data_IF_778609144584
#
_entry.id   IF_778609144584
#
_cell.length_a   1.000
_cell.length_b   1.000
_cell.length_c   1.000
_cell.angle_alpha   90.00
_cell.angle_beta   90.00
_cell.angle_gamma   90.00
#
_symmetry.space_group_name_H-M   'P 1'
#
loop_
_entity.id
_entity.type
_entity.pdbx_description
1 polymer ?
#
# COMPACT_ATOMS: atom_id res chain seq x y z
N UNK A 1 6.30 14.85 0.76
CA UNK A 1 7.66 14.50 0.24
C UNK A 1 7.75 14.04 -1.29
N UNK A 2 9.06 15.07 -1.63
CA UNK A 2 9.00 14.99 -3.06
C UNK A 2 8.74 14.27 -4.51
N UNK A 3 8.92 12.74 -3.47
CA UNK A 3 9.05 11.55 -3.95
C UNK A 3 7.57 11.68 -5.58
N UNK A 4 7.04 12.25 -4.83
CA UNK A 4 4.91 11.85 -5.76
C UNK A 4 4.72 12.98 -6.30
N UNK A 5 6.00 13.95 -6.38
CA UNK A 5 5.45 15.47 -6.91
C UNK A 5 5.34 15.45 -8.44
N UNK A 6 6.02 14.41 -9.48
CA UNK A 6 5.59 13.78 -10.90
C UNK A 6 3.98 14.14 -10.76
N UNK A 7 3.37 13.14 -9.83
CA UNK A 7 2.32 12.93 -9.80
C UNK A 7 0.78 14.12 -9.47
N UNK A 8 0.90 14.64 -8.76
CA UNK A 8 0.65 16.24 -8.26
C UNK A 8 0.69 17.39 -9.36
N UNK A 9 1.35 17.08 -10.37
CA UNK A 9 1.34 17.89 -11.20
C UNK A 9 0.38 17.91 -12.30
N UNK A 10 -0.46 19.68 -12.51
CA UNK A 10 -1.41 19.51 -13.12
C UNK A 10 -1.13 18.90 -14.80
N UNK A 11 0.02 18.67 -15.98
CA UNK A 11 0.20 17.98 -16.43
C UNK A 11 0.92 16.86 -16.71
N UNK A 12 0.02 15.82 -15.69
CA UNK A 12 0.92 14.54 -14.92
C UNK A 12 -0.34 13.64 -16.00
N UNK A 13 -1.02 14.02 -16.49
CA UNK A 13 -2.53 13.75 -16.85
C UNK A 13 -3.00 12.32 -15.58
N UNK A 14 -2.47 12.33 -14.32
CA UNK A 14 -3.11 11.57 -13.46
C UNK A 14 -4.23 12.29 -12.33
N UNK A 15 -4.16 13.84 -12.63
CA UNK A 15 -4.60 14.43 -11.61
C UNK A 15 -5.21 15.57 -12.21
N UNK A 16 -6.35 16.50 -11.81
CA UNK A 16 -6.98 17.71 -12.59
C UNK A 16 -6.42 18.34 -11.62
N UNK A 17 -6.99 19.88 -11.75
CA UNK A 17 -6.69 20.91 -11.18
C UNK A 17 -6.92 21.03 -9.55
N UNK A 18 -7.59 20.42 -9.22
CA UNK A 18 -8.57 20.21 -8.19
C UNK A 18 -7.95 19.08 -7.11
N UNK A 19 -6.70 18.16 -7.12
CA UNK A 19 -6.35 16.97 -6.69
C UNK A 19 -6.95 15.81 -7.21
N UNK A 20 -8.14 15.80 -7.83
CA UNK A 20 -9.05 14.49 -8.47
C UNK A 20 -8.72 13.68 -9.35
N UNK A 21 -9.11 12.52 -9.14
CA UNK A 21 -8.05 11.61 -10.37
C UNK A 21 -8.99 11.84 -11.68
N UNK A 22 -7.44 11.86 -12.58
CA UNK A 22 -8.63 12.01 -14.14
C UNK A 22 -9.34 10.42 -14.27
N UNK A 23 -10.48 10.16 -14.67
CA UNK A 23 -11.45 8.90 -14.81
C UNK A 23 -10.74 8.53 -16.16
N UNK A 24 -10.50 7.57 -16.75
CA UNK A 24 -10.20 6.49 -17.72
C UNK A 24 -11.14 5.43 -18.16
N UNK A 25 -11.61 5.11 -19.47
CA UNK A 25 -12.44 3.62 -19.79
C UNK A 25 -12.23 2.92 -18.65
N UNK A 26 -13.19 2.06 -18.08
CA UNK A 26 -12.97 0.61 -17.90
C UNK A 26 -12.38 -0.18 -18.26
N UNK A 27 -11.25 -0.77 -17.56
CA UNK A 27 -10.11 -1.78 -18.20
C UNK A 27 -10.05 -2.58 -16.60
N UNK A 28 -9.62 -4.10 -16.87
CA UNK A 28 -9.46 -4.89 -15.88
C UNK A 28 -8.11 -5.32 -16.15
N UNK A 29 -7.14 -5.42 -15.28
CA UNK A 29 -5.98 -5.95 -15.12
C UNK A 29 -5.54 -6.63 -13.87
N UNK A 30 -4.94 -7.74 -14.16
CA UNK A 30 -4.72 -8.68 -13.34
C UNK A 30 -5.49 -8.92 -11.93
N UNK A 31 -6.80 -8.46 -12.69
CA UNK A 31 -8.03 -8.90 -11.17
C UNK A 31 -8.31 -7.85 -10.63
N UNK A 32 -7.53 -6.60 -11.23
CA UNK A 32 -8.19 -4.58 -10.77
C UNK A 32 -8.62 -4.38 -11.67
N UNK A 33 -10.12 -3.60 -10.66
CA UNK A 33 -11.14 -2.18 -11.78
C UNK A 33 -10.02 -1.22 -11.94
N UNK A 34 -10.13 -1.26 -13.04
CA UNK A 34 -9.39 0.25 -13.55
C UNK A 34 -10.35 1.13 -13.95
N UNK A 35 -10.54 2.38 -13.30
CA UNK A 35 -11.86 3.54 -13.70
C UNK A 35 -10.77 4.95 -13.76
N UNK A 36 -9.75 4.92 -13.31
CA UNK A 36 -8.93 6.15 -13.54
C UNK A 36 -7.45 5.97 -13.87
N UNK A 37 -6.66 6.71 -14.06
CA UNK A 37 -5.60 7.01 -14.60
C UNK A 37 -4.12 7.02 -13.76
N UNK A 38 -4.51 7.04 -12.49
CA UNK A 38 -3.46 6.62 -11.39
C UNK A 38 -3.52 5.38 -11.30
N UNK A 39 -5.03 4.21 -11.74
CA UNK A 39 -4.60 2.68 -11.55
C UNK A 39 -3.72 2.24 -12.49
N UNK A 40 -4.48 2.58 -13.69
CA UNK A 40 -3.72 2.81 -15.17
C UNK A 40 -2.38 2.47 -15.44
N UNK A 41 -1.57 3.54 -14.52
CA UNK A 41 -0.47 4.11 -14.72
C UNK A 41 0.55 3.07 -13.80
N UNK A 42 -0.04 2.60 -12.96
CA UNK A 42 0.39 1.89 -11.45
C UNK A 42 0.35 0.07 -12.20
N UNK A 43 -0.28 -0.07 -13.15
CA UNK A 43 -0.85 -1.37 -13.90
C UNK A 43 -0.24 -1.67 -15.01
N UNK A 44 -0.63 -0.75 -15.81
CA UNK A 44 -0.97 -0.88 -17.64
C UNK A 44 0.99 -0.21 -17.61
N UNK A 45 1.87 -1.38 -18.62
CA UNK A 45 3.06 -0.77 -19.02
C UNK A 45 2.89 0.16 -20.15
N UNK A 46 1.96 -0.35 -21.01
CA UNK A 46 1.90 0.62 -21.91
C UNK A 46 1.10 1.87 -22.08
N UNK A 47 0.79 2.27 -20.59
CA UNK A 47 -0.01 3.41 -20.59
C UNK A 47 1.08 4.47 -20.55
N UNK A 48 0.51 5.71 -21.48
CA UNK A 48 0.95 7.03 -21.59
C UNK A 48 2.24 7.24 -20.18
N UNK A 49 1.35 7.60 -19.14
CA UNK A 49 1.77 7.47 -17.70
C UNK A 49 2.48 6.54 -17.02
N UNK A 50 2.54 5.56 -17.35
CA UNK A 50 3.62 4.59 -16.69
C UNK A 50 4.86 4.69 -16.61
N UNK A 51 5.79 5.92 -17.32
CA UNK A 51 6.97 6.56 -17.52
C UNK A 51 7.02 7.96 -16.34
N UNK A 52 5.96 8.30 -15.83
CA UNK A 52 5.92 9.16 -15.03
C UNK A 52 6.49 9.05 -13.49
N UNK A 53 7.29 8.01 -13.31
CA UNK A 53 7.48 7.65 -12.37
C UNK A 53 8.74 6.78 -12.83
N UNK A 54 9.91 6.86 -12.70
CA UNK A 54 11.06 6.22 -13.55
C UNK A 54 11.35 4.66 -13.28
N UNK A 55 11.89 3.97 -13.67
CA UNK A 55 12.01 2.55 -13.07
C UNK A 55 12.95 2.48 -11.89
N UNK A 56 13.95 3.04 -11.85
CA UNK A 56 14.88 3.03 -10.55
C UNK A 56 13.45 3.52 -9.15
N UNK A 57 13.11 4.45 -9.40
CA UNK A 57 12.28 4.85 -8.44
C UNK A 57 10.95 3.74 -8.18
N UNK A 58 10.52 3.54 -9.07
CA UNK A 58 9.54 2.39 -8.81
C UNK A 58 9.82 0.83 -8.44
N UNK A 59 10.94 0.76 -8.15
CA UNK A 59 11.89 -0.38 -7.20
C UNK A 59 11.80 -0.43 -5.86
N UNK A 60 11.71 1.22 -5.50
CA UNK A 60 11.65 1.78 -3.89
C UNK A 60 10.84 1.38 -3.28
N UNK A 61 10.67 0.73 -2.15
CA UNK A 61 9.73 0.61 -1.17
C UNK A 61 8.91 1.47 -0.90
N UNK A 62 8.67 2.57 -0.84
CA UNK A 62 7.99 3.71 -0.32
C UNK A 62 6.90 3.45 -2.25
N UNK A 63 7.72 3.54 -3.39
CA UNK A 63 6.23 3.24 -4.65
C UNK A 63 5.92 1.93 -4.54
N UNK A 64 6.45 1.32 -3.87
CA UNK A 64 5.56 -0.61 -3.61
C UNK A 64 4.53 -0.09 -2.73
N UNK A 65 4.71 0.44 -1.25
CA UNK A 65 3.73 0.65 -0.14
C UNK A 65 2.91 1.64 -0.58
N UNK A 66 2.80 2.54 -1.81
CA UNK A 66 1.86 3.54 -2.60
C UNK A 66 1.23 2.62 -3.45
N UNK A 67 1.92 1.83 -4.34
CA UNK A 67 0.98 0.70 -5.18
C UNK A 67 -0.06 0.26 -4.40
N UNK A 68 0.44 -0.77 -3.24
CA UNK A 68 -0.34 -1.35 -2.65
C UNK A 68 -1.77 -0.79 -1.37
N UNK A 69 -1.43 0.09 -1.12
CA UNK A 69 -2.54 1.40 -1.17
C UNK A 69 -3.56 1.80 -2.08
N UNK A 70 -3.08 2.10 -3.16
CA UNK A 70 -4.00 2.38 -3.96
C UNK A 70 -4.65 1.48 -4.69
N UNK A 71 -3.85 0.27 -5.33
CA UNK A 71 -5.21 -1.00 -5.49
C UNK A 71 -5.61 -1.73 -4.30
N UNK A 72 -4.96 -1.44 -3.38
CA UNK A 72 -5.67 -1.76 -2.70
C UNK A 72 -5.92 -3.35 -2.00
N UNK A 73 -6.75 -4.33 -1.63
CA UNK A 73 -7.27 -5.59 -1.37
C UNK A 73 -8.98 -5.73 -1.71
N UNK A 74 -9.31 -6.96 -1.65
CA UNK A 74 -10.76 -7.56 -1.85
C UNK A 74 -11.70 -5.97 -1.69
N UNK A 75 -11.59 -5.88 -0.14
CA UNK A 75 -11.99 -4.68 0.25
C UNK A 75 -11.53 -3.13 -0.12
N UNK A 76 -12.34 -2.61 -1.58
CA UNK A 76 -12.10 -1.45 -1.84
C UNK A 76 -11.73 -0.44 -1.83
N UNK A 77 -10.35 0.42 -1.26
CA UNK A 77 -9.97 1.53 -0.90
C UNK A 77 -10.07 2.43 -2.06
N UNK A 78 -11.19 2.70 -2.35
CA UNK A 78 -11.46 3.93 -3.46
C UNK A 78 -11.59 5.33 -3.26
N UNK A 79 -10.43 5.87 -3.69
CA UNK A 79 -10.27 7.46 -3.33
C UNK A 79 -10.35 8.13 -4.58
N UNK A 80 -11.45 9.13 -4.37
CA UNK A 80 -11.50 9.64 -5.42
C UNK A 80 -10.95 11.25 -5.94
N UNK A 81 -9.77 11.28 -4.90
CA UNK A 81 -8.61 12.33 -4.69
C UNK A 81 -6.81 11.39 -4.48
N UNK A 82 -6.11 12.37 -4.83
CA UNK A 82 -4.74 11.52 -4.85
C UNK A 82 -4.21 11.52 -3.22
N UNK A 83 -4.77 13.10 -2.73
CA UNK A 83 -4.54 13.32 -1.71
C UNK A 83 -4.10 11.96 -0.43
N UNK A 84 -5.70 11.24 -0.32
CA UNK A 84 -5.56 10.67 1.07
C UNK A 84 -4.31 9.53 0.42
N UNK A 85 -4.17 9.28 -0.60
CA UNK A 85 -3.70 7.94 -0.48
C UNK A 85 -1.98 8.43 -0.35
N UNK A 86 -1.47 9.93 -0.71
CA UNK A 86 -0.01 10.70 -0.67
C UNK A 86 -0.11 10.03 1.10
N UNK A 87 -1.08 10.55 1.49
CA UNK A 87 -1.18 10.87 3.22
C UNK A 87 -0.71 9.99 4.38
N UNK A 88 -1.60 9.09 3.60
CA UNK A 88 -1.59 7.29 4.36
C UNK A 88 0.13 6.91 4.23
N UNK A 89 0.30 6.67 3.02
CA UNK A 89 1.65 6.46 1.91
C UNK A 89 2.30 7.16 3.18
N UNK A 90 2.65 8.06 3.16
CA UNK A 90 3.59 9.05 3.67
C UNK A 90 3.79 8.57 5.68
N UNK A 91 2.52 8.38 6.25
CA UNK A 91 2.10 8.15 7.31
C UNK A 91 2.58 6.86 7.63
N UNK A 92 2.66 5.47 7.15
CA UNK A 92 2.62 4.53 7.08
C UNK A 92 4.49 4.35 6.80
N UNK A 93 4.87 4.57 5.93
CA UNK A 93 6.24 5.09 5.20
C UNK A 93 7.15 5.21 6.94
N UNK A 94 6.81 6.51 7.41
CA UNK A 94 7.32 6.88 8.58
C UNK A 94 7.51 6.21 9.65
N UNK A 95 6.18 5.07 9.83
CA UNK A 95 5.83 4.20 10.93
C UNK A 95 6.94 3.22 10.69
N UNK A 96 7.03 2.80 9.49
CA UNK A 96 7.72 1.41 9.07
C UNK A 96 8.90 1.73 9.02
N UNK A 97 9.52 2.86 8.57
CA UNK A 97 11.20 2.79 8.20
C UNK A 97 12.00 4.13 9.42
N UNK A 98 12.46 3.21 10.39
CA UNK A 98 13.71 3.62 11.43
C UNK A 98 15.14 4.42 10.55
N UNK A 99 15.65 5.49 10.90
CA UNK A 99 16.63 5.45 10.67
C UNK A 99 17.37 5.56 11.66
N UNK A 100 18.82 4.24 11.74
CA UNK A 100 19.53 4.03 12.60
C UNK A 100 20.86 4.34 12.02
N UNK A 101 21.72 4.63 14.10
CA UNK A 101 23.33 4.70 13.13
C UNK A 101 23.98 3.75 13.89
N UNK A 102 24.83 3.44 12.84
CA UNK A 102 26.21 2.33 13.04
C UNK A 102 26.89 2.93 13.95
N UNK A 103 27.23 2.41 16.13
CA UNK A 103 27.68 2.66 16.32
C UNK A 103 29.16 2.44 16.51
N UNK A 104 29.63 1.44 15.52
CA UNK A 104 31.14 1.62 15.42
C UNK A 104 31.97 2.07 14.00
N UNK A 105 30.78 2.34 13.43
CA UNK A 105 31.05 2.39 11.86
C UNK A 105 30.91 4.23 12.13
N UNK A 106 29.73 4.83 12.55
CA UNK A 106 28.85 6.29 12.56
C UNK A 106 28.34 6.62 10.96
N UNK A 107 27.97 4.92 10.59
CA UNK A 107 27.42 4.90 9.21
C UNK A 107 25.93 5.28 9.32
N UNK A 108 25.13 5.76 8.60
CA UNK A 108 23.49 6.03 9.21
C UNK A 108 22.89 5.20 7.64
N UNK A 109 21.90 4.15 8.19
CA UNK A 109 21.36 2.92 7.25
C UNK A 109 19.51 3.47 7.70
N UNK A 110 18.73 2.88 6.58
CA UNK A 110 17.26 2.94 7.16
C UNK A 110 17.26 1.33 7.55
N UNK A 111 16.21 1.20 8.56
CA UNK A 111 15.92 -0.36 8.79
C UNK A 111 14.48 -0.21 9.09
N UNK A 112 13.42 -1.18 7.58
CA UNK A 112 12.49 -1.28 7.83
C UNK A 112 11.92 -2.01 9.29
N UNK A 113 10.40 -1.85 9.59
CA UNK A 113 10.31 -2.87 10.65
C UNK A 113 10.44 -4.23 10.52
N UNK A 114 10.12 -4.87 9.18
CA UNK A 114 10.13 -6.10 9.00
C UNK A 114 11.65 -6.64 9.03
N UNK A 115 12.77 -6.08 9.02
CA UNK A 115 14.20 -6.22 9.96
C UNK A 115 14.51 -6.54 11.38
N UNK A 116 13.40 -5.73 11.60
CA UNK A 116 13.39 -5.21 13.32
C UNK A 116 12.57 -7.01 13.85
N UNK A 117 11.69 -7.82 13.20
CA UNK A 117 11.26 -8.51 13.89
C UNK A 117 12.02 -9.54 14.12
N UNK A 118 12.72 -10.07 15.05
CA UNK A 118 13.27 -11.58 15.59
C UNK A 118 12.42 -12.30 14.86
N UNK A 119 12.86 -13.29 14.51
CA UNK A 119 12.47 -14.29 13.32
C UNK A 119 12.15 -15.11 14.16
N UNK A 120 12.20 -15.28 15.88
CA UNK A 120 11.05 -16.17 16.13
C UNK A 120 9.78 -16.10 16.24
N UNK A 121 9.16 -14.59 16.52
CA UNK A 121 7.99 -14.08 16.51
C UNK A 121 6.99 -14.18 15.52
N UNK A 122 7.20 -13.93 14.37
CA UNK A 122 6.15 -13.44 13.11
C UNK A 122 5.20 -15.17 12.36
N UNK A 123 5.24 -16.16 12.89
CA UNK A 123 4.33 -16.85 12.42
C UNK A 123 3.58 -17.98 13.40
N UNK A 124 4.22 -17.78 14.62
CA UNK A 124 2.87 -18.44 15.10
C UNK A 124 1.48 -18.24 15.46
N UNK A 125 1.19 -16.83 15.35
CA UNK A 125 -0.06 -15.91 15.60
C UNK A 125 -1.59 -16.99 14.65
N UNK A 126 -0.78 -17.57 13.54
CA UNK A 126 -2.19 -17.81 12.47
C UNK A 126 -2.34 -18.94 11.91
N UNK A 127 -1.85 -19.90 13.29
CA UNK A 127 -2.03 -21.49 12.85
C UNK A 127 -2.62 -21.87 14.49
N UNK A 128 -3.35 -21.25 15.24
CA UNK A 128 -4.31 -22.07 16.09
C UNK A 128 -6.28 -21.86 15.79
N UNK A 129 -6.52 -22.86 14.71
CA UNK A 129 -7.70 -23.31 14.84
C UNK A 129 -7.82 -24.25 15.97
N UNK A 130 -8.50 -23.60 16.95
CA UNK A 130 -8.78 -24.86 18.17
C UNK A 130 -9.67 -25.76 17.65
N UNK A 131 -9.38 -27.18 16.79
CA UNK A 131 -10.06 -28.01 16.63
C UNK A 131 -10.58 -29.24 17.81
N UNK A 132 -11.89 -28.86 18.40
CA UNK A 132 -12.48 -29.77 18.72
C UNK A 132 -12.36 -29.65 20.43
N UNK A 133 -13.43 -30.71 21.20
CA UNK A 133 -14.58 -30.84 20.99
C UNK A 133 -15.54 -30.09 21.82
N UNK A 134 -16.83 -29.54 20.85
CA UNK A 134 -17.95 -28.98 21.84
C UNK A 134 -18.22 -29.62 23.07
N UNK A 135 -17.83 -29.37 23.93
CA UNK A 135 -19.02 -29.83 25.44
C UNK A 135 -20.20 -29.59 25.67
N UNK A 136 -21.28 -30.41 25.90
CA UNK A 136 -22.24 -30.47 25.76
C UNK A 136 -22.92 -29.06 26.79
N UNK A 137 -23.56 -28.08 26.07
CA UNK A 137 -24.32 -26.91 27.23
C UNK A 137 -25.93 -27.11 26.84
N UNK A 138 -26.34 -27.60 28.14
CA UNK A 138 -27.13 -27.89 28.36
C UNK A 138 -28.31 -26.55 28.31
N UNK A 139 -29.49 -26.96 27.88
CA UNK A 139 -30.52 -25.03 28.13
C UNK A 139 -31.33 -25.55 29.22
N UNK A 140 -31.85 -24.35 30.42
CA UNK A 140 -32.58 -24.57 31.07
C UNK A 140 -33.47 -24.40 30.36
N UNK A 141 -34.45 -25.19 30.31
CA UNK A 141 -36.26 -25.10 30.21
C UNK A 141 -36.63 -24.13 31.21
N UNK A 142 -37.11 -22.75 31.07
CA UNK A 142 -38.05 -22.33 31.90
C UNK A 142 -39.59 -21.95 31.15
N UNK A 143 -40.54 -22.51 32.03
CA UNK A 143 -41.90 -22.76 31.95
C UNK A 143 -42.63 -21.55 32.19
#
# INVERSE_FOLDING_TARGET
>A
MSFFNPLTKPDSGIVSSNDWLVKCPYDEIDGFTITDELRKMLLDEDSSNYKLIPKSDRNEFIFCLFQAICLGGQWCQYEDSIKPYLDITKLIYKDLVSVQKDPATKAIFYVTAHQNSNPERSWRAYSSTPTGPDEKMSRPVED
#
